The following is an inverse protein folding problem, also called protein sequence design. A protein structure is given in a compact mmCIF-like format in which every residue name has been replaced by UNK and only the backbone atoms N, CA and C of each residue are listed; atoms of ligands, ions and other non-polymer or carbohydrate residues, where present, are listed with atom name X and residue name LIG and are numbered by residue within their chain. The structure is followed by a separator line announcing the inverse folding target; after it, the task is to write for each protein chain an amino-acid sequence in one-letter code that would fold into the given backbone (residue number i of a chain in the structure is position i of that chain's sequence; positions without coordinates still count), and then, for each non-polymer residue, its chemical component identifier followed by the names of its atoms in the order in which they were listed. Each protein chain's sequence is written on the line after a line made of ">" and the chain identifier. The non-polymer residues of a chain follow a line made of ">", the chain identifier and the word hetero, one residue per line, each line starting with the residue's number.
data_IF_353114511994
#
_entry.id   IF_353114511994
#
_cell.length_a   1.000
_cell.length_b   1.000
_cell.length_c   1.000
_cell.angle_alpha   90.00
_cell.angle_beta   90.00
_cell.angle_gamma   90.00
#
_symmetry.space_group_name_H-M   'P 1'
#
loop_
_entity.id
_entity.type
_entity.pdbx_description
1 polymer ?
#
# COMPACT_ATOMS: atom_id res chain seq x y z
N UNK A 1 -8.08 -49.99 -30.98
CA UNK A 1 -8.01 -48.29 -32.11
C UNK A 1 -9.27 -47.82 -32.64
N UNK A 2 -10.23 -48.61 -33.06
CA UNK A 2 -11.43 -48.36 -33.74
C UNK A 2 -12.73 -47.78 -33.10
N UNK A 3 -12.71 -47.80 -31.06
CA UNK A 3 -13.03 -47.20 -30.31
C UNK A 3 -12.79 -45.92 -30.27
N UNK A 4 -11.67 -45.30 -29.79
CA UNK A 4 -11.45 -44.07 -30.37
C UNK A 4 -11.66 -43.37 -31.37
N UNK A 5 -11.52 -43.56 -32.46
CA UNK A 5 -12.11 -42.87 -33.39
C UNK A 5 -13.43 -42.58 -33.57
N UNK A 6 -14.20 -44.04 -32.65
CA UNK A 6 -16.16 -43.43 -33.17
C UNK A 6 -16.20 -42.70 -31.83
N UNK A 7 -15.36 -42.87 -30.69
CA UNK A 7 -15.70 -41.48 -30.19
C UNK A 7 -15.25 -40.13 -30.53
N UNK A 8 -14.27 -39.65 -30.85
CA UNK A 8 -14.00 -38.24 -31.72
C UNK A 8 -14.84 -38.29 -33.10
N UNK A 9 -15.40 -39.35 -33.79
CA UNK A 9 -16.02 -38.82 -34.69
C UNK A 9 -17.97 -38.27 -34.20
N UNK A 10 -18.48 -39.14 -33.02
CA UNK A 10 -19.14 -39.26 -32.73
C UNK A 10 -19.00 -37.37 -31.67
N UNK A 11 -17.89 -36.66 -31.18
CA UNK A 11 -18.31 -35.69 -30.75
C UNK A 11 -18.08 -34.53 -31.67
N UNK A 12 -16.94 -34.64 -32.31
CA UNK A 12 -16.54 -33.87 -34.09
C UNK A 12 -18.24 -33.36 -34.58
N UNK A 13 -19.17 -34.64 -34.85
CA UNK A 13 -20.40 -34.41 -35.32
C UNK A 13 -21.25 -33.48 -34.24
N UNK A 14 -21.39 -34.13 -32.68
CA UNK A 14 -22.10 -33.15 -31.74
C UNK A 14 -21.89 -31.87 -31.68
N UNK A 15 -20.64 -31.44 -32.23
CA UNK A 15 -19.76 -30.14 -31.97
C UNK A 15 -20.52 -29.54 -33.49
N UNK A 16 -20.23 -30.00 -34.66
CA UNK A 16 -20.81 -29.44 -35.85
C UNK A 16 -22.76 -29.60 -36.33
N UNK A 17 -23.12 -30.42 -35.21
CA UNK A 17 -24.81 -30.58 -35.42
C UNK A 17 -25.66 -29.34 -34.43
N UNK A 18 -24.80 -29.24 -33.34
CA UNK A 18 -25.19 -28.62 -32.08
C UNK A 18 -24.09 -27.25 -31.65
N UNK A 19 -23.45 -26.59 -32.43
CA UNK A 19 -22.81 -25.42 -32.04
C UNK A 19 -22.84 -24.09 -31.05
N UNK A 20 -24.06 -23.95 -31.00
CA UNK A 20 -24.74 -23.11 -30.20
C UNK A 20 -25.33 -23.76 -28.94
N UNK A 21 -25.75 -25.13 -28.85
CA UNK A 21 -26.10 -25.68 -27.58
C UNK A 21 -24.43 -25.24 -26.21
N UNK A 22 -23.16 -25.90 -26.87
CA UNK A 22 -22.44 -26.02 -26.18
C UNK A 22 -21.69 -24.82 -25.85
N UNK A 23 -21.82 -24.10 -26.90
CA UNK A 23 -21.61 -22.31 -26.57
C UNK A 23 -22.08 -22.22 -25.44
N UNK A 24 -23.56 -22.15 -25.64
CA UNK A 24 -24.12 -21.43 -24.76
C UNK A 24 -24.33 -22.18 -23.25
N UNK A 25 -23.96 -23.22 -23.48
CA UNK A 25 -23.30 -24.42 -21.97
C UNK A 25 -22.37 -23.53 -21.20
N UNK A 26 -21.51 -23.70 -22.26
CA UNK A 26 -19.98 -22.89 -21.68
C UNK A 26 -20.10 -21.26 -21.42
N UNK A 27 -20.69 -20.92 -22.48
CA UNK A 27 -21.26 -19.16 -21.61
C UNK A 27 -21.97 -19.19 -20.42
N UNK A 28 -22.87 -19.78 -20.03
CA UNK A 28 -23.25 -20.11 -18.86
C UNK A 28 -23.00 -20.70 -17.67
N UNK A 29 -21.81 -21.15 -17.56
CA UNK A 29 -20.76 -21.71 -16.78
C UNK A 29 -19.74 -20.57 -16.60
N UNK A 30 -19.28 -20.11 -17.55
CA UNK A 30 -18.75 -18.99 -17.30
C UNK A 30 -19.08 -17.96 -16.91
N UNK A 31 -20.62 -17.58 -17.07
CA UNK A 31 -21.26 -16.31 -16.40
C UNK A 31 -21.52 -16.60 -14.92
N UNK A 32 -22.13 -18.35 -14.47
CA UNK A 32 -21.76 -18.19 -13.36
C UNK A 32 -20.93 -18.15 -12.34
N UNK A 33 -19.46 -18.50 -12.83
CA UNK A 33 -17.69 -18.47 -12.04
C UNK A 33 -18.32 -16.61 -12.12
N UNK A 34 -17.90 -15.89 -12.81
CA UNK A 34 -17.76 -14.61 -13.01
C UNK A 34 -18.67 -13.73 -11.78
N UNK A 35 -19.65 -14.59 -11.83
CA UNK A 35 -20.81 -13.83 -10.81
C UNK A 35 -20.24 -14.28 -9.41
N UNK A 36 -20.09 -15.35 -9.25
CA UNK A 36 -19.56 -15.66 -8.17
C UNK A 36 -18.19 -15.07 -7.51
N UNK A 37 -17.50 -15.35 -8.45
CA UNK A 37 -15.95 -14.29 -8.04
C UNK A 37 -16.53 -12.88 -7.87
N UNK A 38 -17.33 -12.08 -8.46
CA UNK A 38 -18.04 -10.83 -8.65
C UNK A 38 -18.35 -10.28 -6.99
N UNK A 39 -19.08 -11.30 -6.43
CA UNK A 39 -20.06 -11.86 -5.08
C UNK A 39 -18.80 -11.93 -3.98
N UNK A 40 -18.05 -12.77 -4.46
CA UNK A 40 -17.02 -12.42 -3.57
C UNK A 40 -15.97 -11.61 -3.24
N UNK A 41 -15.70 -10.53 -4.31
CA UNK A 41 -14.59 -9.94 -4.49
C UNK A 41 -15.73 -8.53 -3.98
N UNK A 42 -16.64 -8.47 -4.12
CA UNK A 42 -17.19 -7.48 -3.77
C UNK A 42 -17.43 -7.55 -1.91
N UNK A 43 -17.87 -9.38 -1.77
CA UNK A 43 -17.88 -9.09 -0.26
C UNK A 43 -16.20 -9.10 0.41
N UNK A 44 -15.66 -9.09 -0.21
CA UNK A 44 -14.04 -8.98 0.08
C UNK A 44 -14.01 -7.49 0.33
N UNK A 45 -14.20 -6.70 -0.92
CA UNK A 45 -13.90 -4.92 -0.74
C UNK A 45 -14.70 -4.58 0.62
N UNK A 46 -16.02 -5.06 0.55
CA UNK A 46 -16.77 -4.38 1.96
C UNK A 46 -16.01 -5.17 3.76
N UNK A 47 -15.82 -6.37 3.78
CA UNK A 47 -15.16 -6.85 4.96
C UNK A 47 -13.41 -5.79 4.85
N UNK A 48 -13.02 -5.17 4.44
CA UNK A 48 -11.97 -3.93 4.41
C UNK A 48 -12.81 -3.03 5.09
N UNK A 49 -13.71 -2.41 5.20
CA UNK A 49 -14.64 -1.21 6.11
C UNK A 49 -14.42 -0.24 4.89
N UNK A 50 -15.37 1.16 5.58
CA UNK A 50 -15.28 2.23 4.34
C UNK A 50 -13.72 3.06 4.52
N UNK A 51 -13.28 3.89 3.27
CA UNK A 51 -12.28 4.02 3.35
C UNK A 51 -12.38 5.31 2.03
N UNK A 52 -11.06 6.04 1.53
CA UNK A 52 -11.41 6.74 0.27
C UNK A 52 -12.69 6.73 -0.81
N UNK A 53 -12.79 5.57 -1.23
CA UNK A 53 -13.76 5.37 -1.85
C UNK A 53 -15.25 4.40 -1.84
N UNK A 54 -16.30 4.87 -2.44
CA UNK A 54 -17.18 4.78 -1.85
C UNK A 54 -17.52 3.72 -1.25
N UNK A 55 -18.02 3.21 -0.11
CA UNK A 55 -18.63 1.28 0.50
C UNK A 55 -20.09 0.80 -0.28
N UNK A 56 -19.73 1.58 -1.20
CA UNK A 56 -20.81 -0.13 -1.87
C UNK A 56 -20.31 -0.39 -3.23
N UNK A 57 -21.48 -0.98 -3.98
CA UNK A 57 -20.99 -1.26 -5.67
C UNK A 57 -20.06 -0.89 -6.44
N UNK A 58 -20.72 0.56 -6.31
CA UNK A 58 -20.28 1.74 -7.53
C UNK A 58 -18.79 1.62 -6.94
N UNK A 59 -18.22 2.00 -5.46
CA UNK A 59 -16.65 2.24 -5.45
C UNK A 59 -16.23 0.53 -5.68
N UNK A 60 -17.14 -0.23 -5.10
CA UNK A 60 -16.32 -1.45 -5.67
C UNK A 60 -15.73 -1.79 -7.05
N UNK A 61 -16.86 -1.99 -8.36
CA UNK A 61 -16.68 -1.82 -9.49
C UNK A 61 -15.66 -0.91 -10.26
N UNK A 62 -15.54 0.49 -9.14
CA UNK A 62 -14.42 1.17 -10.13
C UNK A 62 -13.02 1.06 -9.20
N UNK A 63 -12.97 0.02 -8.30
CA UNK A 63 -11.60 -0.53 -7.52
C UNK A 63 -11.03 -1.55 -8.58
N UNK A 64 -12.21 -2.43 -8.33
CA UNK A 64 -11.36 -3.78 -9.46
C UNK A 64 -11.69 -3.68 -10.83
N UNK A 65 -12.26 -2.89 -11.99
CA UNK A 65 -11.89 -3.14 -12.93
C UNK A 65 -11.68 -1.57 -13.58
N UNK A 66 -11.52 -0.58 -12.81
CA UNK A 66 -11.17 0.74 -13.20
C UNK A 66 -9.36 0.89 -12.32
N UNK A 67 -9.27 0.72 -11.20
CA UNK A 67 -8.12 0.65 -10.92
C UNK A 67 -7.05 -0.40 -10.87
N UNK A 68 -7.56 -1.63 -10.09
CA UNK A 68 -6.68 -2.98 -9.87
C UNK A 68 -5.84 -3.53 -11.27
N UNK A 69 -6.17 -3.33 -12.63
CA UNK A 69 -5.58 -3.47 -13.68
C UNK A 69 -4.31 -2.87 -13.79
N UNK A 70 -4.59 -1.45 -13.21
CA UNK A 70 -2.96 -0.63 -13.00
C UNK A 70 -1.98 -0.67 -11.97
N UNK A 71 -2.92 -1.38 -11.08
CA UNK A 71 -2.16 -1.51 -9.75
C UNK A 71 -0.97 -2.65 -9.79
N UNK A 72 -0.05 -2.65 -8.80
CA UNK A 72 0.79 -3.51 -8.74
C UNK A 72 0.01 -5.42 -8.37
N UNK A 73 0.54 -6.25 -8.80
CA UNK A 73 0.12 -7.67 -8.15
C UNK A 73 0.52 -7.46 -6.65
N UNK A 74 -0.03 -8.81 -6.17
CA UNK A 74 0.54 -8.73 -4.71
C UNK A 74 2.14 -9.19 -4.69
N UNK A 75 2.12 -9.57 -5.29
CA UNK A 75 3.93 -10.34 -5.40
C UNK A 75 4.95 -9.10 -6.24
N UNK A 76 4.30 -8.06 -7.13
CA UNK A 76 4.60 -7.21 -7.31
C UNK A 76 4.87 -5.71 -6.30
N UNK A 77 4.03 -6.14 -4.77
CA UNK A 77 4.14 -5.08 -4.03
C UNK A 77 5.75 -5.26 -3.20
N UNK A 78 6.13 -6.44 -3.19
CA UNK A 78 7.18 -7.63 -2.81
C UNK A 78 8.38 -7.10 -3.38
N UNK A 79 8.24 -6.79 -4.75
CA UNK A 79 9.52 -6.83 -5.81
C UNK A 79 10.15 -5.20 -5.98
N UNK A 80 11.45 -5.25 -5.30
CA UNK A 80 12.50 -4.34 -4.96
C UNK A 80 13.67 -3.52 -5.98
N UNK A 81 13.85 -4.70 -6.87
CA UNK A 81 15.30 -4.64 -7.74
C UNK A 81 15.43 -2.87 -8.84
N UNK A 82 13.75 -2.31 -8.59
CA UNK A 82 13.90 -1.27 -8.91
C UNK A 82 13.99 -0.13 -8.30
N UNK A 83 14.21 -0.03 -6.83
CA UNK A 83 14.98 0.50 -6.30
C UNK A 83 16.38 0.56 -6.09
N UNK A 84 17.43 1.26 -5.96
CA UNK A 84 18.76 1.06 -6.11
C UNK A 84 19.53 0.76 -4.59
N UNK A 85 20.01 -0.47 -5.10
CA UNK A 85 21.45 -0.81 -3.51
C UNK A 85 21.59 0.15 -2.63
N UNK A 86 22.36 1.22 -3.47
CA UNK A 86 23.06 2.10 -2.55
C UNK A 86 22.51 3.39 -2.10
N UNK A 87 23.02 3.96 -1.13
CA UNK A 87 22.23 5.18 -0.73
C UNK A 87 21.24 5.28 0.85
N UNK A 88 20.95 3.66 1.26
CA UNK A 88 19.72 3.52 2.35
C UNK A 88 20.90 4.41 3.31
N UNK A 89 19.78 4.55 4.62
CA UNK A 89 20.27 5.53 5.34
C UNK A 89 21.28 4.46 6.67
N UNK A 90 22.27 4.79 7.04
CA UNK A 90 22.88 3.66 8.42
C UNK A 90 21.75 2.96 9.11
N UNK A 91 20.86 3.94 9.85
CA UNK A 91 20.25 3.76 10.46
C UNK A 91 19.13 2.04 10.62
N UNK A 92 18.70 2.61 8.97
CA UNK A 92 17.72 1.66 8.31
C UNK A 92 18.52 0.53 8.00
N UNK A 93 19.87 0.38 7.36
CA UNK A 93 20.81 -0.90 7.34
C UNK A 93 20.66 -1.47 7.97
N UNK A 94 20.83 -0.53 9.81
CA UNK A 94 20.97 -1.27 11.14
C UNK A 94 19.80 -1.98 11.47
N UNK A 95 18.52 -1.60 11.03
CA UNK A 95 17.15 -2.35 11.78
C UNK A 95 17.19 -4.16 11.68
N UNK A 96 16.62 -4.75 12.46
CA UNK A 96 16.74 -6.20 12.64
C UNK A 96 15.80 -6.44 11.18
N UNK A 97 15.98 -8.14 11.11
CA UNK A 97 14.63 -8.44 9.93
C UNK A 97 13.35 -8.60 10.65
N UNK A 98 12.19 -8.17 10.79
CA UNK A 98 10.81 -8.55 11.04
C UNK A 98 10.93 -10.25 11.78
N UNK A 99 10.85 -10.46 12.42
CA UNK A 99 10.11 -11.61 12.87
C UNK A 99 9.39 -12.53 12.38
N UNK A 100 9.31 -13.64 11.47
CA UNK A 100 8.06 -14.24 11.46
C UNK A 100 7.44 -13.63 9.72
N UNK A 101 6.64 -14.42 9.15
CA UNK A 101 6.15 -13.98 7.85
C UNK A 101 5.73 -12.90 7.71
N UNK A 102 5.45 -12.46 6.65
CA UNK A 102 4.68 -11.15 6.33
C UNK A 102 3.45 -10.70 6.88
N UNK A 103 3.21 -9.90 7.64
CA UNK A 103 1.46 -9.59 7.50
C UNK A 103 0.51 -9.54 6.26
N UNK A 104 -0.22 -10.38 6.00
CA UNK A 104 -0.69 -9.96 4.95
C UNK A 104 -1.74 -9.10 4.71
N UNK A 105 -2.03 -8.12 3.63
CA UNK A 105 -2.30 -7.31 3.22
C UNK A 105 -3.10 -7.42 2.26
N UNK A 106 -4.69 -6.55 2.31
CA UNK A 106 -6.16 -6.62 1.47
C UNK A 106 -6.56 -5.22 0.97
N UNK A 107 -6.86 -5.40 -0.31
CA UNK A 107 -7.17 -4.55 -1.01
C UNK A 107 -6.30 -3.53 -1.54
N UNK A 108 -6.74 -2.70 -2.37
CA UNK A 108 -5.88 -1.07 -2.81
C UNK A 108 -6.21 0.09 -2.51
N UNK A 109 -7.55 0.86 -2.46
CA UNK A 109 -8.13 1.63 -1.54
C UNK A 109 -9.95 1.02 -1.14
N UNK A 110 -10.21 0.66 -0.01
CA UNK A 110 -8.81 0.75 1.52
C UNK A 110 -7.76 -0.25 1.18
N UNK A 111 -7.01 0.33 1.61
CA UNK A 111 -5.60 -0.82 1.92
C UNK A 111 -5.61 -1.31 3.27
N UNK A 112 -5.99 -2.54 3.51
CA UNK A 112 -5.84 -3.06 5.16
C UNK A 112 -4.74 -4.06 5.28
N UNK A 113 -4.07 -4.21 6.23
CA UNK A 113 -3.16 -4.95 7.34
C UNK A 113 -4.48 -6.34 7.96
N UNK A 114 -4.57 -7.18 7.25
CA UNK A 114 -5.71 -8.38 7.93
C UNK A 114 -4.79 -9.54 9.04
N UNK A 115 -3.76 -9.75 9.05
CA UNK A 115 -3.51 -10.65 10.08
C UNK A 115 -2.15 -9.86 10.85
N UNK A 116 -1.07 -10.34 12.12
CA UNK A 116 -1.03 -9.91 12.83
C UNK A 116 -1.29 -8.47 13.11
N UNK A 117 -2.31 -8.18 13.10
CA UNK A 117 -2.67 -7.23 13.92
C UNK A 117 -1.70 -6.54 15.18
N UNK A 118 -1.68 -4.76 15.23
CA UNK A 118 -1.02 -4.74 16.51
C UNK A 118 -1.99 -4.61 17.65
N UNK A 119 -1.42 -4.87 19.09
CA UNK A 119 -2.19 -4.79 20.38
C UNK A 119 -2.62 -3.25 20.33
N UNK A 120 -4.37 -3.11 20.69
CA UNK A 120 -4.64 -1.98 20.66
C UNK A 120 -4.00 -0.79 21.74
N UNK A 121 -3.14 -1.23 22.95
CA UNK A 121 -2.05 -0.58 23.32
C UNK A 121 -1.24 -0.02 22.17
N UNK A 122 -0.91 -0.17 21.18
CA UNK A 122 -0.15 0.64 20.53
C UNK A 122 -0.16 1.45 19.85
N UNK A 123 -1.77 1.68 19.93
CA UNK A 123 -2.51 3.09 18.90
C UNK A 123 -1.89 4.55 19.56
N UNK A 124 -1.96 4.27 21.43
CA UNK A 124 -1.66 5.75 21.69
C UNK A 124 -0.04 5.67 21.74
N UNK A 125 0.74 4.72 21.49
CA UNK A 125 2.23 4.82 20.82
C UNK A 125 2.26 5.22 19.27
N UNK A 126 1.48 5.26 18.66
CA UNK A 126 1.58 5.84 16.75
C UNK A 126 0.84 6.86 17.08
N UNK A 127 0.21 7.09 17.71
CA UNK A 127 -0.63 8.48 17.44
C UNK A 127 0.43 9.74 18.24
N UNK A 128 0.96 9.31 19.69
CA UNK A 128 1.84 10.58 19.86
C UNK A 128 3.41 10.45 19.22
N UNK A 129 3.45 9.14 18.64
CA UNK A 129 5.01 9.89 17.60
C UNK A 129 4.69 10.32 16.75
N UNK A 130 3.47 10.47 15.93
CA UNK A 130 2.76 11.45 14.60
C UNK A 130 2.63 12.90 15.43
N UNK A 131 2.21 13.17 16.43
CA UNK A 131 1.78 14.02 17.00
C UNK A 131 3.20 14.52 17.87
N UNK A 132 3.78 14.23 18.01
CA UNK A 132 5.24 14.64 18.70
C UNK A 132 6.06 15.14 17.63
N UNK A 133 6.21 14.40 16.10
CA UNK A 133 7.09 14.51 14.97
C UNK A 133 6.52 15.87 15.01
N UNK A 134 5.34 16.35 14.86
CA UNK A 134 4.74 17.52 14.13
C UNK A 134 4.76 18.67 15.03
N UNK A 135 5.36 18.33 16.56
CA UNK A 135 5.68 19.62 17.36
C UNK A 135 6.97 19.38 17.62
N UNK A 136 7.46 19.05 17.63
CA UNK A 136 9.20 18.79 17.77
C UNK A 136 9.76 19.50 16.67
N UNK A 137 9.16 19.31 15.30
CA UNK A 137 9.45 19.92 14.05
C UNK A 137 8.60 20.68 13.10
N UNK A 138 7.83 21.98 14.31
CA UNK A 138 7.04 22.30 13.48
C UNK A 138 7.02 23.52 12.43
N UNK A 139 8.96 23.94 12.29
CA UNK A 139 9.01 24.66 11.08
C UNK A 139 8.82 24.00 9.64
N UNK A 140 9.06 22.74 10.18
CA UNK A 140 9.09 21.58 8.82
C UNK A 140 7.77 20.38 8.35
N UNK A 141 7.40 20.34 9.67
CA UNK A 141 5.85 19.46 9.49
C UNK A 141 4.99 20.50 10.12
N UNK A 142 3.87 19.35 9.60
CA UNK A 142 2.46 19.87 10.25
C UNK A 142 1.50 18.73 10.32
N UNK A 143 0.61 18.93 10.95
CA UNK A 143 -0.64 17.63 10.53
C UNK A 143 -1.99 18.05 10.07
N UNK A 144 -2.47 17.51 9.00
CA UNK A 144 -3.70 17.85 8.19
C UNK A 144 -4.17 16.59 7.67
N UNK A 145 -5.73 16.87 7.05
CA UNK A 145 -6.43 15.80 6.74
C UNK A 145 -5.37 14.83 5.78
N UNK A 146 -5.42 13.48 5.58
CA UNK A 146 -5.51 12.95 4.56
C UNK A 146 -6.06 13.19 3.33
N UNK A 147 -5.06 13.68 2.25
CA UNK A 147 -5.62 13.58 1.00
C UNK A 147 -5.83 12.20 0.25
N UNK A 148 -5.44 11.08 1.04
CA UNK A 148 -5.52 9.69 0.44
C UNK A 148 -6.84 9.03 0.85
N UNK A 149 -6.98 9.31 2.25
CA UNK A 149 -7.64 8.41 3.16
C UNK A 149 -9.12 9.10 3.40
N UNK A 150 -8.73 10.55 3.64
CA UNK A 150 -10.00 11.77 3.86
C UNK A 150 -10.56 11.53 5.15
N UNK A 151 -10.54 10.66 6.04
CA UNK A 151 -10.72 10.16 7.44
C UNK A 151 -10.30 10.83 8.63
N UNK A 152 -8.59 10.11 8.07
CA UNK A 152 -7.54 10.44 9.24
C UNK A 152 -6.60 11.51 9.14
N UNK A 153 -6.02 11.89 10.34
CA UNK A 153 -5.35 12.81 10.11
C UNK A 153 -3.75 12.12 9.88
N UNK A 154 -2.78 12.92 9.07
CA UNK A 154 -1.57 13.02 8.32
C UNK A 154 -0.75 13.83 8.78
N UNK A 155 0.65 13.35 8.54
CA UNK A 155 2.29 14.34 8.53
C UNK A 155 2.16 14.51 7.62
N UNK A 156 2.57 15.75 7.33
CA UNK A 156 2.93 16.72 5.87
C UNK A 156 4.01 17.53 6.42
N UNK A 157 4.93 17.43 5.16
CA UNK A 157 6.03 18.51 4.99
C UNK A 157 5.37 20.09 4.74
N UNK A 158 5.53 20.87 5.64
CA UNK A 158 4.83 21.87 6.34
C UNK A 158 4.94 22.76 5.03
N UNK A 159 3.70 23.27 4.91
CA UNK A 159 3.09 24.56 3.59
C UNK A 159 4.38 25.31 3.44
N UNK A 160 4.70 26.09 4.73
CA UNK A 160 5.80 27.33 4.29
C UNK A 160 7.20 26.02 3.48
N UNK A 161 7.49 25.33 3.99
CA UNK A 161 8.51 24.40 3.31
C UNK A 161 8.27 23.96 1.84
N UNK A 162 7.04 23.62 1.59
CA UNK A 162 6.73 23.65 0.26
C UNK A 162 7.03 24.21 -0.30
N UNK A 163 6.93 25.53 -0.15
CA UNK A 163 6.32 26.64 -0.83
C UNK A 163 8.04 27.46 -1.19
N UNK A 164 8.69 27.48 0.22
CA UNK A 164 9.81 28.60 0.00
C UNK A 164 11.09 28.05 -0.49
N UNK A 165 11.16 26.28 -0.50
CA UNK A 165 12.38 26.12 -1.03
C UNK A 165 12.03 24.70 -1.47
N UNK A 166 10.85 24.34 -2.57
CA UNK A 166 10.37 23.36 -3.64
C UNK A 166 11.79 22.26 -3.95
N UNK A 167 12.82 23.38 -4.34
CA UNK A 167 13.94 23.01 -5.19
C UNK A 167 14.65 22.11 -4.20
N UNK A 168 14.75 21.76 -2.92
CA UNK A 168 15.30 21.12 -1.73
C UNK A 168 14.56 20.00 -1.54
N UNK A 169 13.36 19.60 -1.96
CA UNK A 169 12.68 18.48 -1.43
C UNK A 169 12.72 17.26 -2.39
N UNK A 170 12.77 16.26 -2.18
CA UNK A 170 12.08 14.96 -2.90
C UNK A 170 11.07 15.51 -4.93
N UNK A 171 11.14 14.68 -5.42
CA UNK A 171 9.93 14.79 -6.16
C UNK A 171 8.48 14.38 -5.73
N UNK A 172 9.22 13.27 -4.42
CA UNK A 172 7.88 12.65 -3.86
C UNK A 172 7.39 13.54 -3.14
N UNK A 173 7.69 14.29 -2.22
CA UNK A 173 7.01 15.38 -1.67
C UNK A 173 6.10 16.35 -2.63
N UNK A 174 6.36 16.74 -3.55
CA UNK A 174 5.55 17.56 -4.71
C UNK A 174 4.89 16.72 -5.14
N UNK A 175 4.73 15.45 -5.76
CA UNK A 175 3.74 14.57 -6.67
C UNK A 175 2.81 14.59 -5.31
N UNK A 176 2.99 14.19 -3.57
CA UNK A 176 2.20 13.44 -2.75
C UNK A 176 1.51 14.77 -2.30
N UNK A 177 1.88 16.24 -2.64
CA UNK A 177 1.68 17.52 -2.09
C UNK A 177 1.93 17.49 -0.56
N UNK A 178 2.66 16.89 -0.41
CA UNK A 178 3.72 17.21 1.15
C UNK A 178 2.72 16.31 1.91
N UNK A 179 1.66 15.47 1.91
CA UNK A 179 1.78 14.21 2.47
C UNK A 179 2.75 13.16 2.60
N UNK A 180 3.59 13.08 3.88
CA UNK A 180 4.60 12.36 4.45
C UNK A 180 3.73 10.82 4.65
N UNK A 181 2.78 10.71 5.18
CA UNK A 181 1.95 9.24 5.99
C UNK A 181 1.17 9.57 6.95
N UNK A 182 0.47 8.49 7.24
CA UNK A 182 -0.36 8.55 8.28
C UNK A 182 -0.65 6.95 8.95
N UNK A 183 -1.80 7.21 9.96
CA UNK A 183 -1.85 5.96 10.77
C UNK A 183 -3.17 5.28 10.10
N UNK A 184 -3.62 3.60 10.00
CA UNK A 184 -4.78 3.58 9.69
C UNK A 184 -5.61 2.86 11.44
N UNK A 185 -6.39 2.72 11.15
CA UNK A 185 -7.68 2.07 12.31
C UNK A 185 -7.17 0.37 12.32
N UNK A 186 -6.11 -0.14 11.47
CA UNK A 186 -6.04 -1.14 12.32
C UNK A 186 -4.44 -1.59 12.50
N UNK A 187 -3.66 0.20 12.61
CA UNK A 187 -2.44 0.42 13.33
C UNK A 187 -1.45 0.12 12.28
N UNK A 188 -1.59 -0.32 11.25
CA UNK A 188 -0.51 -0.30 10.09
C UNK A 188 -0.35 0.91 9.63
N UNK A 189 0.85 2.01 9.14
CA UNK A 189 0.87 3.21 8.53
C UNK A 189 1.94 3.14 6.85
N UNK A 190 1.10 4.07 6.55
CA UNK A 190 1.12 4.68 5.13
C UNK A 190 2.33 5.77 5.88
N UNK A 191 3.41 5.48 4.72
CA UNK A 191 4.51 5.82 4.75
C UNK A 191 5.56 6.37 2.88
N UNK A 192 6.37 7.59 2.97
CA UNK A 192 7.27 7.66 1.48
C UNK A 192 8.37 7.50 2.42
N UNK A 193 9.05 7.14 1.30
CA UNK A 193 10.83 6.80 1.96
C UNK A 193 11.68 7.25 0.86
N UNK A 194 12.91 7.24 1.27
CA UNK A 194 13.96 6.91 -0.10
C UNK A 194 13.99 5.37 -0.90
N UNK A 195 13.91 5.79 -2.08
CA UNK A 195 14.02 4.29 -2.99
C UNK A 195 15.46 3.46 -1.89
N UNK A 196 16.26 3.71 -1.81
CA UNK A 196 17.00 3.05 -1.16
C UNK A 196 16.81 2.22 0.30
N UNK A 197 15.98 3.08 1.09
CA UNK A 197 15.69 3.14 2.51
C UNK A 197 13.97 1.82 2.09
N UNK A 198 13.16 2.16 0.99
CA UNK A 198 11.95 1.64 0.71
C UNK A 198 12.64 -0.11 0.95
N UNK A 199 13.96 -0.10 -0.31
CA UNK A 199 14.25 -1.49 -0.50
C UNK A 199 14.65 -1.83 0.55
N UNK A 200 15.38 -1.40 1.66
CA UNK A 200 15.88 -2.16 2.95
C UNK A 200 14.80 -3.04 3.67
N UNK A 201 13.73 -1.99 4.33
CA UNK A 201 12.79 -2.39 4.86
C UNK A 201 11.60 -3.53 4.45
N UNK A 202 11.52 -3.40 3.10
CA UNK A 202 10.80 -4.09 2.44
C UNK A 202 11.44 -5.83 2.40
N UNK A 203 12.76 -5.54 2.38
CA UNK A 203 14.27 -6.74 2.14
C UNK A 203 13.49 -7.54 3.22
N UNK A 204 13.86 -6.65 4.96
CA UNK A 204 13.82 -7.13 5.96
C UNK A 204 12.53 -7.57 6.07
N UNK A 205 11.57 -7.07 5.62
CA UNK A 205 10.09 -7.70 5.86
C UNK A 205 9.08 -6.80 6.83
N UNK A 206 9.72 -5.39 6.89
CA UNK A 206 8.37 -4.33 7.50
C UNK A 206 7.82 -3.99 6.86
N UNK A 207 6.98 -4.43 5.55
CA UNK A 207 6.48 -3.32 4.78
C UNK A 207 6.59 -3.97 3.44
N UNK A 208 4.97 -3.70 2.66
CA UNK A 208 5.27 -3.51 1.18
C UNK A 208 5.20 -2.53 0.08
N UNK A 209 4.68 -2.47 -0.88
CA UNK A 209 4.22 -1.45 -1.70
C UNK A 209 2.76 -1.18 -1.82
N UNK A 210 2.18 0.19 -1.53
CA UNK A 210 1.38 0.63 -1.68
C UNK A 210 0.89 -0.08 -3.54
N UNK A 211 -0.14 -0.64 -3.87
CA UNK A 211 -0.40 -1.42 -5.06
C UNK A 211 -0.04 -0.55 -6.34
N UNK A 212 -0.69 1.24 -6.28
CA UNK A 212 -0.21 2.22 -6.73
C UNK A 212 0.82 3.01 -6.48
N UNK A 213 1.57 2.58 -6.05
CA UNK A 213 3.11 2.68 -5.90
C UNK A 213 4.12 2.43 -7.19
N UNK A 214 3.42 2.58 -8.28
CA UNK A 214 4.25 1.87 -9.14
C UNK A 214 5.29 2.38 -9.81
N UNK A 215 6.58 1.73 -10.63
CA UNK A 215 7.82 2.17 -10.92
C UNK A 215 7.95 3.12 -11.92
N UNK A 216 8.72 4.43 -11.44
CA UNK A 216 8.88 5.13 -12.59
C UNK A 216 8.76 4.60 -13.78
N UNK A 217 9.03 4.19 -14.21
CA UNK A 217 9.27 3.24 -15.32
C UNK A 217 7.63 3.10 -16.32
N UNK A 218 6.65 3.37 -15.50
CA UNK A 218 5.50 2.65 -15.77
C UNK A 218 4.72 4.05 -16.15
N UNK A 219 3.96 3.62 -17.29
CA UNK A 219 3.24 4.63 -17.81
C UNK A 219 1.86 5.14 -16.83
N UNK A 220 1.36 4.64 -15.74
CA UNK A 220 0.47 5.08 -14.83
C UNK A 220 1.29 5.60 -13.70
N UNK A 221 3.01 6.04 -13.60
CA UNK A 221 3.14 6.28 -12.43
C UNK A 221 2.90 7.94 -11.85
N UNK A 222 2.76 8.00 -11.09
CA UNK A 222 1.72 9.10 -10.20
C UNK A 222 0.30 9.65 -10.40
N UNK A 223 -0.24 8.15 -10.59
CA UNK A 223 -1.61 8.39 -10.80
C UNK A 223 -1.89 8.72 -9.62
N UNK A 224 -2.47 9.25 -9.21
CA UNK A 224 -4.04 9.55 -8.09
C UNK A 224 -2.58 10.33 -6.93
N UNK A 225 -1.52 10.95 -7.54
CA UNK A 225 -0.72 11.62 -6.78
C UNK A 225 -0.06 10.79 -5.54
N UNK A 226 0.15 9.47 -6.65
CA UNK A 226 0.55 8.39 -5.46
C UNK A 226 2.09 8.15 -6.05
N UNK A 227 3.56 8.85 -5.38
CA UNK A 227 4.81 8.28 -6.18
C UNK A 227 5.01 7.25 -5.77
N UNK A 228 6.37 7.12 -6.46
CA UNK A 228 7.04 5.32 -6.55
C UNK A 228 7.28 4.83 -5.12
N UNK A 229 7.37 5.46 -4.23
CA UNK A 229 8.35 4.95 -2.50
C UNK A 229 6.88 4.89 -1.56
N UNK A 230 5.61 4.72 -1.57
CA UNK A 230 4.52 4.79 -0.39
C UNK A 230 4.53 3.59 -0.49
N UNK A 231 4.63 3.01 0.95
CA UNK A 231 4.53 1.61 1.65
C UNK A 231 4.11 1.58 2.27
N UNK A 232 3.06 0.52 2.77
CA UNK A 232 2.01 0.26 3.91
C UNK A 232 3.57 -0.49 4.84
N UNK A 233 3.34 0.29 6.19
CA UNK A 233 4.41 -0.39 7.30
C UNK A 233 3.54 -1.47 7.88
N UNK A 234 4.05 -2.48 8.47
CA UNK A 234 2.97 -2.89 9.35
C UNK A 234 2.70 -2.79 10.46
N UNK A 235 2.04 -2.99 11.34
CA UNK A 235 1.74 -2.48 12.84
C UNK A 235 2.69 -3.11 13.92
N UNK A 236 3.10 -2.31 14.73
CA UNK A 236 3.87 -2.57 15.60
C UNK A 236 3.48 -3.44 16.94
N UNK A 237 3.72 -4.40 16.66
CA UNK A 237 3.43 -5.82 17.79
C UNK A 237 3.84 -5.73 19.10
N UNK A 238 4.94 -4.84 19.27
CA UNK A 238 5.52 -4.66 20.47
C UNK A 238 6.24 -3.46 20.87
N UNK A 239 7.13 -3.12 21.73
CA UNK A 239 7.59 -1.64 21.89
C UNK A 239 9.11 -1.62 20.74
N UNK A 240 9.70 -2.84 20.64
CA UNK A 240 10.84 -3.27 20.04
C UNK A 240 10.51 -2.83 18.36
N UNK A 241 9.03 -3.12 18.09
CA UNK A 241 8.35 -2.74 16.86
C UNK A 241 8.19 -1.50 16.82
N UNK A 242 7.59 -1.02 17.85
CA UNK A 242 8.06 0.93 17.87
C UNK A 242 8.38 1.11 17.68
N UNK A 243 9.90 1.61 18.24
CA UNK A 243 10.79 1.48 17.92
C UNK A 243 12.15 1.60 16.71
N UNK A 244 11.56 0.38 15.92
CA UNK A 244 11.37 0.22 14.36
C UNK A 244 10.78 1.10 13.59
N UNK A 245 9.45 1.39 14.00
CA UNK A 245 8.80 2.32 13.35
C UNK A 245 8.70 3.85 13.67
N UNK A 246 9.41 4.25 14.69
CA UNK A 246 10.15 5.55 14.89
C UNK A 246 11.20 5.96 14.02
N UNK A 247 12.28 5.18 13.75
CA UNK A 247 13.50 5.17 13.06
C UNK A 247 13.36 4.53 11.20
N UNK A 248 11.44 4.30 10.88
CA UNK A 248 11.22 4.51 9.77
C UNK A 248 10.89 5.59 9.65
N UNK A 249 10.35 6.09 10.55
CA UNK A 249 9.54 7.65 10.16
C UNK A 249 10.38 8.79 10.45
N UNK A 250 11.52 9.04 11.07
CA UNK A 250 12.43 9.82 11.25
C UNK A 250 13.09 9.83 9.99
N UNK A 251 13.13 8.78 9.51
CA UNK A 251 14.03 8.28 7.85
C UNK A 251 13.14 8.81 6.55
N UNK A 252 11.63 8.89 7.16
CA UNK A 252 10.82 8.96 6.29
C UNK A 252 10.76 10.64 5.84
N UNK A 253 11.25 11.21 7.75
CA UNK A 253 10.89 12.99 7.61
C UNK A 253 12.42 13.36 6.83
N UNK A 254 13.01 12.83 7.01
CA UNK A 254 14.35 13.55 6.23
C UNK A 254 14.29 13.40 4.68
N UNK A 255 14.02 12.48 4.51
CA UNK A 255 13.81 12.03 2.86
C UNK A 255 12.68 13.22 2.53
N UNK A 256 11.34 12.97 3.07
CA UNK A 256 10.25 13.97 2.47
C UNK A 256 10.38 15.43 2.47
N UNK A 257 11.22 16.17 3.61
CA UNK A 257 12.02 17.37 4.18
C UNK A 257 13.01 17.89 3.53
N UNK A 258 13.68 17.16 3.05
CA UNK A 258 15.08 17.23 2.05
C UNK A 258 16.45 17.95 3.26
N UNK A 259 16.19 17.11 4.63
CA UNK A 259 16.61 17.36 5.86
C UNK A 259 17.51 15.70 5.58
N UNK A 260 18.93 16.25 6.21
CA UNK A 260 19.97 15.49 6.54
C UNK A 260 19.60 15.02 8.04
N UNK A 261 19.30 15.72 8.90
CA UNK A 261 18.89 15.28 10.30
C UNK A 261 17.65 15.47 11.03
N UNK A 262 17.04 14.53 11.46
CA UNK A 262 16.20 15.08 12.54
C UNK A 262 15.85 13.85 13.94
N UNK A 263 15.56 15.08 14.64
CA UNK A 263 15.72 15.03 16.47
C UNK A 263 14.74 13.53 16.54
N UNK A 264 15.22 13.08 17.33
CA UNK A 264 15.02 11.67 18.35
C UNK A 264 13.27 11.84 18.14
N UNK A 265 12.32 11.29 17.89
CA UNK A 265 10.88 11.66 18.63
C UNK A 265 10.37 10.62 18.89
N UNK A 266 9.81 11.57 20.18
CA UNK A 266 9.18 10.78 21.34
C UNK A 266 8.14 10.00 20.86
N UNK A 267 7.76 8.99 21.53
CA UNK A 267 6.54 8.22 21.35
C UNK A 267 5.82 7.46 22.29
N UNK A 268 6.63 7.74 23.11
CA UNK A 268 6.03 6.97 24.38
C UNK A 268 4.66 8.04 25.65
N UNK A 269 5.55 8.82 25.25
CA UNK A 269 4.69 10.23 26.41
C UNK A 269 4.52 11.46 25.19
N UNK A 270 3.43 11.82 25.58
CA UNK A 270 3.04 13.03 24.62
C UNK A 270 4.24 14.37 25.26
N UNK A 271 4.95 15.19 23.83
CA UNK A 271 5.77 16.01 24.29
C UNK A 271 5.10 17.58 23.43
#
# INVERSE_FOLDING_TARGET
>A
MADFQHIKTMLERAVHQRPFLLATTSGAAALVVFAAWCIKDYRDYLALGPGGPPYNAKGWAWITFGIRPFALSKSGATYVADYPTEGSHPEIKSLPRRQGERALLGGIAPHRQLSQHAPTRMRTYIENLFANAARQHPSILEIQKSLYERHHDALFVSHKLLESQPERLPKTAIIARGELGHAHPDLSVHLYLSPADARVIIEKGWAERHRLSVPETSWVKNKYAIASTYLMIYGPRNEKEMEVLRVILENSIRFMTGRDEVEKVQWKTTV
#
